data_IF_915695923076
#
_entry.id   IF_915695923076
#
_cell.length_a   1.000
_cell.length_b   1.000
_cell.length_c   1.000
_cell.angle_alpha   90.00
_cell.angle_beta   90.00
_cell.angle_gamma   90.00
#
_symmetry.space_group_name_H-M   'P 1'
#
loop_
_entity.id
_entity.type
_entity.pdbx_description
1 polymer ?
#
# COMPACT_ATOMS: atom_id res chain seq x y z
N UNK A 1 6.57 8.63 -14.89
CA UNK A 1 5.48 8.90 -13.96
C UNK A 1 3.99 8.88 -15.08
N UNK A 2 3.04 7.68 -15.02
CA UNK A 2 1.76 8.06 -15.21
C UNK A 2 1.44 9.68 -15.66
N UNK A 3 1.38 9.63 -16.84
CA UNK A 3 1.03 11.45 -17.64
C UNK A 3 -0.39 11.52 -17.34
N UNK A 4 -0.88 12.80 -16.62
CA UNK A 4 -2.24 13.35 -16.49
C UNK A 4 -2.87 13.22 -17.21
N UNK A 5 -4.21 12.55 -17.22
CA UNK A 5 -5.20 12.69 -18.66
C UNK A 5 -5.25 14.01 -18.83
N UNK A 6 -5.53 14.45 -20.42
CA UNK A 6 -4.87 15.40 -20.76
C UNK A 6 -6.56 15.70 -21.14
N UNK A 7 -7.01 17.24 -21.10
CA UNK A 7 -8.16 17.48 -21.89
C UNK A 7 -7.73 18.56 -22.85
N UNK A 8 -8.67 18.55 -24.19
CA UNK A 8 -8.23 19.17 -25.16
C UNK A 8 -9.80 20.39 -25.32
N UNK A 9 -9.93 21.94 -24.99
CA UNK A 9 -10.94 22.50 -25.31
C UNK A 9 -10.82 23.00 -26.33
N UNK A 10 -11.62 23.31 -27.24
CA UNK A 10 -11.87 24.05 -28.54
C UNK A 10 -12.03 25.38 -28.62
N UNK A 11 -12.45 26.20 -29.70
CA UNK A 11 -13.03 27.60 -29.90
C UNK A 11 -14.30 27.23 -29.57
N UNK A 12 -15.47 26.31 -29.67
CA UNK A 12 -16.14 26.01 -29.22
C UNK A 12 -16.82 26.39 -27.96
N UNK A 13 -15.84 25.67 -27.31
CA UNK A 13 -15.66 25.17 -25.49
C UNK A 13 -16.02 23.90 -25.50
N UNK A 14 -16.34 22.78 -26.28
CA UNK A 14 -16.55 21.90 -26.50
C UNK A 14 -14.89 21.05 -25.77
N UNK A 15 -15.13 19.85 -24.97
CA UNK A 15 -14.35 19.40 -24.20
C UNK A 15 -14.28 17.93 -24.99
N UNK A 16 -12.93 17.42 -25.30
CA UNK A 16 -12.13 16.58 -25.76
C UNK A 16 -10.81 15.71 -24.66
N UNK A 17 -11.45 14.44 -24.70
CA UNK A 17 -10.86 13.62 -24.08
C UNK A 17 -9.06 13.27 -24.78
N UNK A 18 -8.01 13.54 -24.54
CA UNK A 18 -6.97 13.51 -24.72
C UNK A 18 -6.59 12.05 -24.51
N UNK A 19 -6.46 10.67 -25.43
CA UNK A 19 -6.37 9.18 -25.07
C UNK A 19 -7.28 8.66 -24.32
N UNK A 20 -7.03 7.18 -23.83
CA UNK A 20 -8.49 6.21 -23.31
C UNK A 20 -8.47 6.71 -22.00
N UNK A 21 -7.96 7.44 -21.07
CA UNK A 21 -7.53 7.52 -19.59
C UNK A 21 -8.55 8.65 -19.89
N UNK A 22 -8.45 9.72 -20.12
CA UNK A 22 -8.68 10.84 -20.13
C UNK A 22 -10.74 10.41 -20.59
N UNK A 23 -11.00 9.94 -21.22
CA UNK A 23 -12.01 9.43 -21.57
C UNK A 23 -12.94 8.31 -20.76
N UNK A 24 -12.20 7.61 -20.50
CA UNK A 24 -12.94 7.12 -18.91
C UNK A 24 -12.82 7.67 -17.94
N UNK A 25 -12.34 8.57 -17.71
CA UNK A 25 -12.06 9.89 -16.61
C UNK A 25 -13.67 10.59 -16.67
N UNK A 26 -13.73 11.26 -18.07
CA UNK A 26 -14.89 11.88 -18.14
C UNK A 26 -16.48 11.30 -18.15
N UNK A 27 -15.95 9.98 -18.91
CA UNK A 27 -17.18 9.49 -18.80
C UNK A 27 -17.44 8.65 -17.15
N UNK A 28 -16.84 8.64 -16.31
CA UNK A 28 -17.17 8.37 -14.87
C UNK A 28 -17.64 9.20 -14.37
N UNK A 29 -17.29 11.32 -14.44
CA UNK A 29 -17.96 12.27 -14.70
C UNK A 29 -19.25 12.99 -15.40
N UNK A 30 -19.71 11.88 -16.44
CA UNK A 30 -20.98 12.83 -16.98
C UNK A 30 -21.83 13.16 -15.85
N UNK A 31 -22.37 14.49 -16.47
CA UNK A 31 -23.49 15.58 -15.69
C UNK A 31 -23.32 17.11 -16.48
N UNK A 32 -23.96 17.28 -15.52
CA UNK A 32 -23.98 18.89 -15.06
C UNK A 32 -22.98 19.33 -14.29
N UNK A 33 -22.19 20.26 -15.20
CA UNK A 33 -21.44 21.28 -14.36
C UNK A 33 -20.92 22.30 -14.09
N UNK A 34 -21.02 23.09 -12.95
CA UNK A 34 -20.44 24.53 -12.87
C UNK A 34 -19.15 24.84 -12.67
N UNK A 35 -18.73 25.60 -13.68
CA UNK A 35 -17.40 26.37 -13.55
C UNK A 35 -17.66 27.42 -12.24
N UNK A 36 -16.37 27.52 -11.31
CA UNK A 36 -16.21 28.06 -10.68
C UNK A 36 -14.64 29.35 -11.32
N UNK A 37 -14.75 30.49 -10.39
CA UNK A 37 -13.89 31.60 -10.99
C UNK A 37 -12.84 31.16 -10.33
N UNK A 38 -11.62 30.62 -11.32
CA UNK A 38 -10.13 30.32 -10.82
C UNK A 38 -9.11 31.81 -11.56
N UNK A 39 -7.98 31.76 -11.54
CA UNK A 39 -6.70 32.40 -12.51
C UNK A 39 -6.54 31.15 -13.43
N UNK A 40 -6.13 32.33 -14.69
CA UNK A 40 -6.04 31.70 -15.94
C UNK A 40 -4.92 30.56 -16.09
N UNK A 41 -4.83 29.78 -16.36
CA UNK A 41 -4.83 28.48 -16.84
C UNK A 41 -5.60 27.25 -15.64
N UNK A 42 -6.33 27.40 -14.84
CA UNK A 42 -6.96 26.65 -14.16
C UNK A 42 -8.17 26.50 -14.24
N UNK A 43 -8.51 25.32 -14.73
CA UNK A 43 -9.92 25.39 -14.82
C UNK A 43 -10.53 24.35 -13.75
N UNK A 44 -11.39 25.14 -12.85
CA UNK A 44 -12.73 24.30 -11.53
C UNK A 44 -14.09 24.63 -12.04
N UNK A 45 -14.57 22.93 -11.97
CA UNK A 45 -16.14 22.84 -12.00
C UNK A 45 -16.47 21.88 -10.97
N UNK A 46 -17.40 22.07 -10.13
CA UNK A 46 -18.20 21.60 -9.29
C UNK A 46 -19.06 21.33 -9.91
N UNK A 47 -19.97 19.59 -9.70
CA UNK A 47 -21.12 18.74 -10.10
C UNK A 47 -22.49 19.74 -9.86
N UNK A 48 -22.86 19.70 -10.40
CA UNK A 48 -24.52 20.88 -10.44
C UNK A 48 -25.75 19.87 -9.45
N UNK A 49 -25.44 20.66 -8.50
CA UNK A 49 -26.90 20.00 -7.59
C UNK A 49 -25.74 19.93 -5.81
N UNK A 50 -24.84 19.96 -5.87
CA UNK A 50 -24.37 20.11 -4.90
C UNK A 50 -23.99 21.31 -4.40
N UNK A 51 -24.09 21.86 -3.25
CA UNK A 51 -24.17 23.57 -2.51
C UNK A 51 -22.70 23.84 -2.40
N UNK A 52 -22.34 24.60 -3.71
CA UNK A 52 -20.71 24.51 -4.15
C UNK A 52 -20.46 25.51 -2.83
N UNK A 53 -19.38 24.33 -1.77
CA UNK A 53 -18.52 25.30 -0.67
C UNK A 53 -17.66 26.42 -1.52
N UNK A 54 -16.93 27.38 -0.66
CA UNK A 54 -15.99 28.29 -1.39
C UNK A 54 -14.85 27.13 -1.05
N UNK A 55 -13.82 27.05 -2.48
CA UNK A 55 -12.90 26.69 -2.21
C UNK A 55 -11.63 27.68 -1.80
N UNK A 56 -10.95 27.30 -0.79
CA UNK A 56 -10.33 28.37 -0.09
C UNK A 56 -8.97 28.32 -0.61
N UNK A 57 -8.46 27.13 -1.11
CA UNK A 57 -7.15 26.26 -1.01
C UNK A 57 -6.95 25.67 -1.32
N UNK A 58 -6.09 25.00 -2.84
CA UNK A 58 -5.83 23.37 -3.62
C UNK A 58 -4.55 23.46 -3.69
N UNK A 59 -3.66 22.30 -3.50
CA UNK A 59 -2.55 21.81 -4.23
C UNK A 59 -2.39 20.64 -3.78
N UNK A 60 -0.72 19.98 -4.03
CA UNK A 60 -0.46 19.12 -4.20
C UNK A 60 0.68 18.98 -3.14
N UNK A 61 0.65 17.58 -2.38
CA UNK A 61 1.82 16.93 -1.75
C UNK A 61 2.76 16.11 -2.24
N UNK A 62 3.98 16.40 -1.92
CA UNK A 62 4.87 15.93 -2.74
C UNK A 62 6.11 15.24 -2.07
N UNK A 63 6.31 15.21 -0.63
CA UNK A 63 6.69 14.90 0.28
C UNK A 63 5.81 14.56 1.83
N UNK A 64 6.31 13.64 2.67
CA UNK A 64 5.48 13.51 4.31
C UNK A 64 5.89 14.72 4.45
N UNK A 65 4.86 15.12 5.05
CA UNK A 65 4.69 16.46 6.14
C UNK A 65 4.55 17.79 5.21
N UNK A 66 4.22 17.70 4.14
CA UNK A 66 4.01 18.79 3.17
C UNK A 66 2.63 19.24 3.50
N UNK A 67 1.72 18.08 4.42
CA UNK A 67 0.17 18.79 4.88
C UNK A 67 0.39 19.76 5.96
N UNK A 68 1.26 19.47 6.90
CA UNK A 68 1.89 19.98 8.09
C UNK A 68 1.60 21.65 7.92
N UNK A 69 2.18 22.38 6.87
CA UNK A 69 2.22 23.95 6.83
C UNK A 69 0.53 24.27 6.61
N UNK A 70 -0.22 23.42 5.76
CA UNK A 70 -1.39 23.37 5.38
C UNK A 70 -2.59 23.32 6.56
N UNK A 71 -2.36 22.42 7.60
CA UNK A 71 -3.09 22.65 8.62
C UNK A 71 -2.51 23.62 9.69
N UNK A 72 -0.96 23.86 9.89
CA UNK A 72 -0.84 25.08 10.52
C UNK A 72 -1.28 26.70 10.00
N UNK A 73 -1.87 26.34 8.87
CA UNK A 73 -2.29 28.13 8.30
C UNK A 73 -3.74 27.59 8.72
N UNK A 74 -4.58 27.32 9.01
CA UNK A 74 -5.49 27.03 9.12
C UNK A 74 -5.67 26.43 10.81
N UNK A 75 -5.16 26.05 11.80
CA UNK A 75 -5.14 26.51 13.05
C UNK A 75 -4.71 28.02 13.24
N UNK A 76 -3.85 28.48 13.02
CA UNK A 76 -3.30 30.21 13.14
C UNK A 76 -4.60 30.94 12.74
N UNK A 77 -4.89 30.76 11.57
CA UNK A 77 -6.07 31.35 10.90
C UNK A 77 -7.28 30.74 11.40
N UNK A 78 -7.79 30.07 12.44
CA UNK A 78 -8.74 29.38 12.91
C UNK A 78 -10.12 29.41 12.40
N UNK A 79 -9.71 28.74 11.40
CA UNK A 79 -10.60 28.69 10.44
C UNK A 79 -11.61 27.41 10.39
N UNK A 80 -12.72 27.75 9.81
CA UNK A 80 -13.83 26.63 10.22
C UNK A 80 -14.26 25.95 8.75
N UNK A 81 -13.70 24.64 8.43
CA UNK A 81 -13.36 24.48 7.20
C UNK A 81 -13.46 22.90 7.04
N UNK A 82 -13.19 22.46 5.70
CA UNK A 82 -13.44 21.14 5.22
C UNK A 82 -12.13 20.83 4.63
N UNK A 83 -11.20 19.93 5.02
CA UNK A 83 -9.77 19.60 4.33
C UNK A 83 -9.92 18.37 3.72
N UNK A 84 -9.73 18.18 2.44
CA UNK A 84 -10.08 16.73 1.65
C UNK A 84 -8.80 16.42 0.74
N UNK A 85 -8.30 15.50 1.15
CA UNK A 85 -7.17 14.82 0.48
C UNK A 85 -6.93 13.68 0.14
N UNK A 86 -6.69 13.58 -1.22
CA UNK A 86 -6.71 12.61 -2.02
C UNK A 86 -5.62 11.81 -2.53
N UNK A 87 -5.23 10.74 -2.05
CA UNK A 87 -4.41 10.13 -2.03
C UNK A 87 -4.39 9.09 -3.70
N UNK A 88 -3.27 9.62 -4.40
CA UNK A 88 -3.65 8.96 -6.24
C UNK A 88 -2.70 7.42 -5.65
N UNK A 89 -3.33 6.34 -5.16
CA UNK A 89 -2.52 5.25 -5.52
C UNK A 89 -1.94 4.51 -7.16
N UNK A 90 -0.88 4.30 -6.91
CA UNK A 90 0.09 4.16 -7.92
C UNK A 90 -1.20 2.82 -8.76
N UNK A 91 -1.26 3.43 -9.88
CA UNK A 91 -2.06 2.79 -10.61
C UNK A 91 -1.46 1.19 -10.59
N UNK A 92 -2.46 0.16 -9.86
CA UNK A 92 -2.11 -1.72 -10.06
C UNK A 92 -3.37 -1.75 -11.31
N UNK A 93 -2.97 -2.49 -11.85
CA UNK A 93 -3.44 -2.75 -13.41
C UNK A 93 -4.86 -3.54 -13.19
N UNK A 94 -5.11 -3.78 -12.11
CA UNK A 94 -6.33 -4.75 -11.96
C UNK A 94 -7.60 -4.34 -11.25
N UNK A 95 -6.98 -2.65 -10.57
CA UNK A 95 -7.80 -1.59 -9.48
C UNK A 95 -7.25 -0.38 -10.10
N UNK A 96 -7.95 -0.06 -11.36
CA UNK A 96 -7.95 0.90 -11.70
C UNK A 96 -8.89 2.34 -10.79
N UNK A 97 -8.09 2.98 -9.94
CA UNK A 97 -9.23 4.15 -9.56
C UNK A 97 -9.43 3.20 -7.99
N UNK A 98 -8.98 3.20 -7.03
CA UNK A 98 -9.23 3.03 -5.77
C UNK A 98 -8.22 4.51 -4.92
N UNK A 99 -9.21 5.86 -5.55
CA UNK A 99 -8.52 6.73 -4.53
C UNK A 99 -8.79 6.46 -3.28
N UNK A 100 -7.79 6.71 -2.19
CA UNK A 100 -7.97 7.02 -0.97
C UNK A 100 -8.28 8.88 -0.58
N UNK A 101 -9.64 8.24 -0.02
CA UNK A 101 -9.87 10.03 0.25
C UNK A 101 -10.18 9.93 1.50
N UNK A 102 -9.28 11.10 1.95
CA UNK A 102 -9.41 11.70 3.86
C UNK A 102 -10.03 12.78 3.93
N UNK A 103 -11.22 13.12 5.05
CA UNK A 103 -11.58 14.33 5.56
C UNK A 103 -11.41 14.58 6.19
N UNK A 104 -11.12 16.11 6.75
CA UNK A 104 -10.53 16.31 8.03
C UNK A 104 -11.71 17.53 8.54
N UNK A 105 -11.98 17.69 9.22
CA UNK A 105 -12.93 18.65 9.94
C UNK A 105 -12.60 19.68 10.56
N UNK A 106 -12.33 21.15 9.97
CA UNK A 106 -11.86 22.22 11.69
C UNK A 106 -12.81 23.26 11.91
N UNK A 107 -12.96 22.91 13.21
CA UNK A 107 -14.08 24.23 13.83
C UNK A 107 -13.31 25.11 14.51
N UNK A 108 -12.93 26.61 14.11
CA UNK A 108 -11.96 27.61 14.85
C UNK A 108 -10.44 27.15 14.93
N UNK A 109 -10.35 25.84 13.82
CA UNK A 109 -8.51 25.72 13.84
C UNK A 109 -8.24 24.52 14.85
N UNK A 110 -9.47 23.74 15.39
CA UNK A 110 -9.24 22.57 15.99
C UNK A 110 -9.97 21.55 15.04
N UNK A 111 -9.60 20.14 15.27
CA UNK A 111 -9.51 19.32 14.43
C UNK A 111 -11.22 18.65 15.33
N UNK A 112 -12.27 18.78 14.62
CA UNK A 112 -13.51 18.33 15.50
C UNK A 112 -14.28 17.10 14.22
N UNK A 113 -13.45 16.41 13.38
CA UNK A 113 -14.22 15.45 12.96
C UNK A 113 -12.49 14.97 11.78
N UNK A 114 -13.14 13.61 11.54
CA UNK A 114 -12.64 12.78 10.29
C UNK A 114 -13.48 11.82 9.54
N UNK A 115 -13.03 11.54 8.32
CA UNK A 115 -13.70 10.60 7.24
C UNK A 115 -12.73 10.06 6.49
N UNK A 116 -12.79 8.79 6.44
CA UNK A 116 -11.88 8.08 5.02
C UNK A 116 -12.15 7.08 4.46
N UNK A 117 -11.79 6.74 2.92
CA UNK A 117 -12.06 6.01 2.05
C UNK A 117 -11.66 4.80 2.74
N UNK A 118 -10.34 4.33 3.64
CA UNK A 118 -9.04 3.73 3.15
C UNK A 118 -10.11 2.70 4.34
N UNK A 119 -9.94 1.15 3.87
CA UNK A 119 -10.78 0.42 4.52
C UNK A 119 -9.84 0.45 5.85
N UNK A 120 -8.78 0.36 6.72
CA UNK A 120 -7.60 0.27 7.65
C UNK A 120 -8.31 1.40 8.73
N UNK A 121 -8.79 2.31 8.20
CA UNK A 121 -9.16 3.50 8.73
C UNK A 121 -10.67 3.43 9.68
N UNK A 122 -11.51 3.16 8.79
CA UNK A 122 -12.84 2.75 9.01
C UNK A 122 -13.48 2.19 10.71
N UNK A 123 -14.10 3.25 10.97
CA UNK A 123 -14.51 2.60 12.54
C UNK A 123 -14.57 1.19 13.34
N UNK A 124 -14.59 0.32 12.34
CA UNK A 124 -15.02 -0.64 12.66
C UNK A 124 -13.46 -2.04 12.81
N UNK A 125 -12.78 -1.59 12.12
CA UNK A 125 -11.46 -1.27 11.73
C UNK A 125 -10.72 -0.38 13.12
N UNK A 126 -11.37 0.47 13.85
CA UNK A 126 -10.34 1.11 15.10
C UNK A 126 -11.29 0.29 15.96
N UNK A 127 -12.10 0.25 16.19
CA UNK A 127 -12.71 -0.77 17.09
C UNK A 127 -11.90 -2.17 17.69
N UNK A 128 -12.02 -2.86 16.28
CA UNK A 128 -11.07 -4.13 16.73
C UNK A 128 -9.53 -3.52 17.13
N UNK A 129 -8.89 -2.64 16.43
CA UNK A 129 -7.33 -2.90 16.42
C UNK A 129 -7.19 -2.46 17.92
N UNK A 130 -7.92 -1.47 18.34
CA UNK A 130 -7.89 -0.90 19.96
C UNK A 130 -8.60 -1.81 20.64
N UNK A 131 -9.03 -2.88 20.76
CA UNK A 131 -9.71 -3.80 21.56
C UNK A 131 -11.01 -4.03 22.13
N UNK A 132 -11.56 -2.38 21.89
CA UNK A 132 -13.35 -2.94 22.19
C UNK A 132 -13.83 -3.63 21.59
N UNK A 133 -13.70 -4.60 20.39
CA UNK A 133 -14.47 -5.26 19.85
C UNK A 133 -13.45 -6.47 19.47
N UNK A 134 -13.79 -7.35 19.56
CA UNK A 134 -12.95 -8.79 18.74
C UNK A 134 -13.28 -9.24 17.47
N UNK A 135 -12.58 -9.89 16.25
CA UNK A 135 -12.39 -9.95 15.07
C UNK A 135 -13.95 -10.45 14.47
N UNK A 136 -14.64 -11.32 15.31
CA UNK A 136 -16.03 -12.00 15.05
C UNK A 136 -17.07 -10.87 15.26
N UNK A 137 -16.79 -10.27 16.54
CA UNK A 137 -17.44 -9.31 16.78
C UNK A 137 -17.56 -8.30 15.63
N UNK A 138 -16.21 -7.81 14.83
CA UNK A 138 -16.69 -6.89 13.66
C UNK A 138 -17.45 -7.53 12.78
N UNK A 139 -17.11 -8.43 12.33
CA UNK A 139 -17.76 -9.26 11.07
C UNK A 139 -19.52 -9.20 11.42
N UNK A 140 -19.79 -9.42 12.27
CA UNK A 140 -21.26 -9.72 13.28
C UNK A 140 -21.83 -7.94 12.90
N UNK A 141 -21.28 -7.47 13.64
CA UNK A 141 -21.41 -5.62 13.20
C UNK A 141 -21.43 -4.90 11.96
N UNK A 142 -20.43 -5.45 10.73
CA UNK A 142 -20.33 -4.88 9.43
C UNK A 142 -21.59 -5.52 9.20
N UNK A 143 -22.00 -7.21 9.38
CA UNK A 143 -23.20 -7.80 8.75
C UNK A 143 -24.41 -6.84 9.18
N UNK A 144 -24.73 -6.84 10.21
CA UNK A 144 -26.18 -5.84 11.23
C UNK A 144 -25.89 -4.53 10.71
N UNK A 145 -25.00 -4.05 9.96
CA UNK A 145 -24.82 -2.54 9.78
C UNK A 145 -25.42 -2.32 8.70
N UNK A 146 -25.21 -3.84 7.58
CA UNK A 146 -25.10 -3.53 6.12
C UNK A 146 -26.78 -4.05 5.95
N UNK A 147 -27.44 -4.95 6.49
CA UNK A 147 -28.51 -5.43 6.81
C UNK A 147 -29.51 -4.47 7.20
N UNK A 148 -29.76 -3.65 8.08
CA UNK A 148 -30.13 -2.74 8.63
C UNK A 148 -30.26 -1.45 8.14
N UNK A 149 -29.53 -0.98 7.42
CA UNK A 149 -28.72 0.12 6.83
C UNK A 149 -28.15 1.70 7.99
N UNK A 150 -27.99 1.10 9.33
CA UNK A 150 -27.40 1.61 9.94
C UNK A 150 -25.79 1.65 10.10
N UNK A 151 -25.52 3.21 11.17
CA UNK A 151 -23.89 3.07 10.83
C UNK A 151 -23.20 1.72 11.54
N UNK A 152 -21.91 1.08 11.64
CA UNK A 152 -20.88 0.77 12.32
C UNK A 152 -21.42 1.16 13.75
N UNK A 153 -20.89 2.22 14.06
CA UNK A 153 -21.44 2.49 15.70
C UNK A 153 -22.42 2.36 15.64
N UNK A 154 -23.66 2.66 15.37
CA UNK A 154 -24.82 2.62 15.73
C UNK A 154 -25.30 0.74 16.09
N UNK A 155 -24.50 -0.35 15.03
CA UNK A 155 -25.12 -1.20 15.38
C UNK A 155 -24.15 -2.24 16.28
N UNK A 156 -22.71 -1.64 16.65
CA UNK A 156 -21.85 -1.96 17.31
C UNK A 156 -22.97 -1.77 18.84
N UNK A 157 -23.79 -0.80 19.32
CA UNK A 157 -24.21 -0.89 20.66
C UNK A 157 -25.33 -1.46 20.78
N UNK A 158 -26.27 -1.00 19.89
CA UNK A 158 -27.30 -2.18 19.67
C UNK A 158 -27.49 -3.89 20.01
N UNK A 159 -25.80 -4.05 19.17
CA UNK A 159 -25.50 -5.35 19.66
C UNK A 159 -24.79 -5.47 21.38
N UNK A 160 -24.86 -4.68 21.96
CA UNK A 160 -24.15 -4.26 23.38
C UNK A 160 -22.71 -4.98 22.91
N UNK A 161 -22.06 -4.53 21.84
CA UNK A 161 -20.26 -4.75 21.99
C UNK A 161 -19.42 -4.17 22.49
N UNK A 162 -20.41 -2.56 22.15
CA UNK A 162 -19.26 -1.09 23.19
C UNK A 162 -20.83 -0.40 23.37
N UNK A 163 -20.03 0.32 24.61
CA UNK A 163 -20.96 1.04 25.21
C UNK A 163 -20.55 2.61 24.56
N UNK A 164 -21.90 3.51 24.60
CA UNK A 164 -21.34 4.57 23.98
C UNK A 164 -20.64 5.96 24.32
N UNK A 165 -20.12 5.31 25.57
CA UNK A 165 -18.81 6.57 26.03
C UNK A 165 -17.67 5.65 25.29
N UNK A 166 -17.21 4.37 25.30
CA UNK A 166 -16.14 4.14 24.71
C UNK A 166 -16.46 3.95 23.64
N UNK A 167 -17.57 4.17 22.38
CA UNK A 167 -17.43 4.37 21.13
C UNK A 167 -17.11 6.17 20.79
N UNK A 168 -17.41 6.70 21.84
CA UNK A 168 -17.09 8.01 21.94
C UNK A 168 -15.68 8.55 21.52
N UNK A 169 -14.91 7.33 22.76
CA UNK A 169 -13.40 7.44 22.93
C UNK A 169 -12.89 7.14 21.58
N UNK A 170 -13.08 5.87 20.96
CA UNK A 170 -12.90 4.90 20.00
C UNK A 170 -12.99 6.19 18.32
N UNK A 171 -14.20 6.99 18.51
CA UNK A 171 -14.51 7.81 17.45
C UNK A 171 -12.99 9.11 17.48
N UNK A 172 -13.29 9.04 18.47
CA UNK A 172 -11.27 10.02 19.01
C UNK A 172 -10.78 9.93 18.45
N UNK A 173 -10.20 8.44 18.68
CA UNK A 173 -8.91 7.26 17.89
C UNK A 173 -8.79 7.60 16.27
N UNK A 174 -10.06 7.67 16.05
CA UNK A 174 -10.55 7.47 14.17
C UNK A 174 -10.05 8.41 13.99
N UNK A 175 -10.18 9.68 14.29
CA UNK A 175 -9.95 10.85 14.07
C UNK A 175 -8.76 11.58 14.07
N UNK A 176 -7.59 11.07 15.31
CA UNK A 176 -6.76 11.33 15.59
C UNK A 176 -5.60 10.40 14.08
N UNK A 177 -5.99 9.14 14.02
CA UNK A 177 -5.38 8.21 13.00
C UNK A 177 -6.01 8.40 11.96
N UNK A 178 -7.03 9.01 11.45
CA UNK A 178 -6.98 9.62 9.79
C UNK A 178 -6.06 10.54 9.66
N UNK A 179 -6.17 11.60 10.75
CA UNK A 179 -5.06 12.98 10.70
C UNK A 179 -3.57 12.35 10.03
N UNK A 180 -2.95 11.20 10.99
CA UNK A 180 -1.99 10.94 11.42
C UNK A 180 -1.44 10.43 9.57
N UNK A 181 -2.35 9.79 9.00
CA UNK A 181 -2.57 9.15 7.75
C UNK A 181 -1.98 10.08 6.81
N UNK A 182 -3.02 10.96 7.21
CA UNK A 182 -3.15 12.19 6.04
C UNK A 182 -1.58 12.91 5.86
N UNK A 183 -1.50 13.33 6.88
CA UNK A 183 -0.17 14.19 7.09
C UNK A 183 1.14 13.41 6.70
N UNK A 184 1.39 12.17 6.81
CA UNK A 184 2.32 11.45 6.53
C UNK A 184 2.08 10.74 5.26
N UNK A 185 1.24 11.37 3.89
CA UNK A 185 1.44 11.04 2.65
C UNK A 185 2.69 11.68 2.40
N UNK A 186 3.16 11.08 1.20
CA UNK A 186 4.27 11.75 0.40
C UNK A 186 3.74 12.31 -1.04
N UNK A 187 2.44 11.77 -1.17
CA UNK A 187 1.85 12.25 -2.54
C UNK A 187 0.18 12.24 -2.48
N UNK A 188 0.17 13.01 -3.01
CA UNK A 188 -1.64 13.32 -2.56
C UNK A 188 -2.33 14.78 -3.43
N UNK A 189 -3.18 14.95 -3.60
CA UNK A 189 -4.00 16.08 -3.78
C UNK A 189 -4.74 16.89 -2.41
N UNK A 190 -4.77 18.14 -2.62
CA UNK A 190 -5.73 18.21 -0.78
C UNK A 190 -6.62 19.60 -1.88
N UNK A 191 -7.83 19.53 -0.73
CA UNK A 191 -8.30 20.73 -1.14
C UNK A 191 -8.96 21.34 0.22
N UNK A 192 -9.39 22.49 0.60
CA UNK A 192 -10.17 23.15 1.67
C UNK A 192 -11.36 23.88 1.01
N UNK A 193 -12.06 23.48 1.80
CA UNK A 193 -13.06 24.20 1.74
C UNK A 193 -13.96 24.58 2.67
N UNK A 194 -14.28 25.73 2.66
CA UNK A 194 -15.14 26.87 3.73
C UNK A 194 -16.75 26.33 4.38
N UNK A 195 -16.63 26.09 5.96
CA UNK A 195 -17.63 25.40 6.09
C UNK A 195 -17.31 24.13 6.52
N UNK A 196 -18.09 23.52 7.48
CA UNK A 196 -17.91 22.31 7.90
C UNK A 196 -19.77 20.92 8.19
N UNK A 197 -19.86 20.15 7.67
CA UNK A 197 -20.93 19.07 8.12
C UNK A 197 -20.60 18.75 10.12
N UNK A 198 -22.16 20.01 10.13
CA UNK A 198 -22.22 19.34 11.47
C UNK A 198 -22.50 17.81 12.32
N UNK A 199 -22.52 17.44 11.28
CA UNK A 199 -22.94 15.56 11.80
C UNK A 199 -22.14 15.32 12.02
N UNK A 200 -20.88 15.19 11.49
CA UNK A 200 -19.34 15.25 11.32
C UNK A 200 -18.32 15.13 12.44
N UNK A 201 -18.84 16.29 13.55
CA UNK A 201 -18.45 16.81 14.36
C UNK A 201 -18.57 16.23 15.42
N UNK A 202 -17.32 15.95 16.05
CA UNK A 202 -16.91 15.32 17.51
C UNK A 202 -17.61 16.70 18.48
N UNK A 203 -18.18 15.57 19.63
CA UNK A 203 -18.29 16.76 20.96
C UNK A 203 -17.44 17.51 21.56
N UNK A 204 -15.86 16.65 21.35
CA UNK A 204 -14.82 17.44 21.86
C UNK A 204 -14.02 18.12 21.09
N UNK A 205 -13.61 18.92 20.32
CA UNK A 205 -12.41 19.15 19.80
C UNK A 205 -11.15 18.97 20.27
N UNK A 206 -10.32 18.32 18.82
CA UNK A 206 -8.99 17.99 19.30
C UNK A 206 -8.02 19.04 18.91
N UNK A 207 -6.67 19.49 19.66
CA UNK A 207 -6.13 20.52 19.46
C UNK A 207 -5.25 20.11 18.09
N UNK A 208 -5.59 21.03 16.92
CA UNK A 208 -4.65 20.86 16.14
C UNK A 208 -3.19 20.53 16.23
N UNK A 209 -2.79 21.66 16.71
CA UNK A 209 -1.26 21.70 17.59
C UNK A 209 -0.64 20.47 17.66
N UNK A 210 -1.46 20.14 19.06
CA UNK A 210 -0.79 18.87 19.50
C UNK A 210 -1.05 17.60 18.58
N UNK A 211 -2.01 17.54 17.92
CA UNK A 211 -1.63 16.29 16.76
C UNK A 211 -0.44 16.68 15.50
N UNK A 212 -0.51 18.05 15.37
CA UNK A 212 0.97 18.53 14.42
C UNK A 212 2.65 17.82 14.98
N UNK A 213 2.23 18.26 16.24
CA UNK A 213 3.35 18.01 17.57
C UNK A 213 3.71 16.16 17.16
N UNK A 214 2.17 15.41 17.40
CA UNK A 214 2.28 14.08 17.52
C UNK A 214 2.91 13.94 16.24
N UNK A 215 2.22 14.07 15.08
CA UNK A 215 2.50 13.59 13.44
C UNK A 215 3.80 13.65 13.55
N UNK A 216 4.48 14.78 13.84
CA UNK A 216 6.24 15.28 13.16
C UNK A 216 6.76 14.22 14.93
N UNK A 217 6.74 14.16 15.58
CA UNK A 217 7.12 12.96 16.24
C UNK A 217 6.77 11.67 15.59
N UNK A 218 6.13 10.99 15.38
CA UNK A 218 6.08 9.62 14.59
C UNK A 218 7.00 10.12 13.31
N UNK A 219 6.92 11.00 12.99
CA UNK A 219 7.80 11.34 11.03
C UNK A 219 9.00 11.12 11.58
N UNK A 220 9.85 11.51 12.60
CA UNK A 220 11.19 11.51 13.09
C UNK A 220 11.40 10.26 13.28
N UNK A 221 10.61 9.32 14.17
CA UNK A 221 11.03 8.29 14.70
C UNK A 221 10.89 7.35 13.47
N UNK A 222 9.79 7.27 12.64
CA UNK A 222 9.78 6.41 10.93
C UNK A 222 10.77 6.44 11.07
N UNK A 223 11.60 7.70 10.48
CA UNK A 223 12.55 7.94 9.58
C UNK A 223 13.52 6.43 10.09
N UNK A 224 14.30 6.98 11.38
CA UNK A 224 14.95 6.72 12.01
C UNK A 224 14.66 4.58 12.22
N UNK A 225 13.51 4.14 12.27
CA UNK A 225 13.42 2.88 12.51
C UNK A 225 13.25 2.25 10.84
N UNK A 226 13.13 2.94 9.83
CA UNK A 226 13.17 2.75 8.54
C UNK A 226 15.06 2.29 8.02
N UNK A 227 15.63 2.89 8.78
CA UNK A 227 17.14 1.95 8.71
C UNK A 227 17.05 0.59 8.98
N UNK A 228 16.33 -0.23 9.76
CA UNK A 228 16.32 -1.57 9.80
C UNK A 228 14.90 -1.85 9.88
N UNK A 229 13.99 -1.39 9.46
CA UNK A 229 12.92 -1.42 9.28
C UNK A 229 12.56 -0.93 7.60
N UNK A 230 12.95 -1.46 6.58
CA UNK A 230 12.69 -0.39 5.65
C UNK A 230 10.94 -0.18 4.89
N UNK A 231 9.67 -1.29 5.66
CA UNK A 231 8.67 -1.06 5.31
C UNK A 231 7.68 -2.03 6.52
N UNK A 232 6.39 -2.00 6.50
CA UNK A 232 5.37 -2.82 7.18
C UNK A 232 5.03 -3.92 6.49
N UNK A 233 5.78 -4.42 5.44
CA UNK A 233 5.55 -5.82 4.82
C UNK A 233 6.57 -6.83 5.11
N UNK A 234 7.89 -5.88 5.99
CA UNK A 234 9.07 -6.82 6.73
C UNK A 234 8.88 -7.48 7.51
N UNK A 235 9.32 -8.89 7.88
CA UNK A 235 8.95 -10.28 8.46
C UNK A 235 10.01 -10.39 9.23
N UNK A 236 9.45 -9.62 11.07
CA UNK A 236 9.95 -10.15 12.07
C UNK A 236 10.51 -11.79 12.57
N UNK A 237 11.67 -11.98 12.85
CA UNK A 237 11.48 -13.16 13.07
C UNK A 237 12.49 -13.65 13.99
N UNK A 238 12.32 -14.39 15.27
CA UNK A 238 12.60 -14.28 16.89
C UNK A 238 14.15 -15.23 16.40
N UNK A 239 15.06 -14.18 17.52
CA UNK A 239 16.25 -15.04 17.73
C UNK A 239 16.26 -15.72 18.64
N UNK A 240 16.85 -17.05 18.59
CA UNK A 240 17.27 -17.51 20.30
C UNK A 240 18.37 -16.55 20.92
N UNK A 241 17.65 -15.68 22.04
CA UNK A 241 19.10 -14.84 22.56
C UNK A 241 19.40 -15.36 23.44
N UNK A 242 21.17 -14.72 23.44
CA UNK A 242 22.16 -15.60 24.24
C UNK A 242 21.54 -15.08 25.94
N UNK A 243 21.77 -16.61 26.27
CA UNK A 243 20.93 -16.86 27.95
C UNK A 243 20.74 -15.74 28.75
N UNK A 244 19.86 -15.04 29.16
CA UNK A 244 19.28 -14.06 30.24
C UNK A 244 18.24 -13.21 29.46
N UNK A 245 18.54 -12.76 28.54
CA UNK A 245 17.66 -11.45 27.90
C UNK A 245 16.45 -11.93 27.95
N UNK A 246 15.03 -11.11 28.62
CA UNK A 246 14.11 -11.19 28.53
C UNK A 246 13.58 -10.03 27.49
N UNK A 247 12.46 -10.09 27.04
CA UNK A 247 11.90 -8.83 26.53
C UNK A 247 11.23 -8.50 28.03
N UNK A 248 11.27 -6.62 27.66
CA UNK A 248 9.91 -6.05 28.25
C UNK A 248 8.60 -6.50 28.37
N UNK A 249 7.87 -6.44 29.09
CA UNK A 249 6.67 -7.18 29.94
C UNK A 249 5.44 -5.92 28.56
N UNK A 250 5.69 -5.55 28.36
CA UNK A 250 4.90 -4.38 27.36
C UNK A 250 5.46 -4.88 25.73
N UNK A 251 6.60 -5.27 25.65
CA UNK A 251 7.08 -5.83 23.83
C UNK A 251 6.58 -7.25 23.91
N UNK A 252 5.98 -8.10 25.02
CA UNK A 252 5.79 -9.34 24.93
C UNK A 252 4.61 -9.72 23.80
N UNK A 253 3.72 -9.13 23.93
CA UNK A 253 2.48 -9.64 22.95
C UNK A 253 3.05 -9.03 21.26
N UNK A 254 4.09 -8.56 21.35
CA UNK A 254 4.90 -8.51 19.92
C UNK A 254 5.41 -9.37 19.40
N UNK A 255 6.58 -10.01 20.62
CA UNK A 255 7.42 -11.26 20.40
C UNK A 255 7.12 -11.95 20.18
N UNK A 256 5.63 -12.77 20.40
CA UNK A 256 4.82 -13.84 20.56
C UNK A 256 4.45 -13.94 19.17
N UNK A 257 4.45 -12.75 18.01
CA UNK A 257 3.68 -12.92 17.26
C UNK A 257 4.82 -13.21 15.90
N UNK A 258 6.47 -12.79 16.47
CA UNK A 258 7.63 -12.90 15.47
C UNK A 258 7.77 -13.99 15.12
N UNK A 259 7.46 -15.02 14.29
CA UNK A 259 7.54 -16.22 14.36
C UNK A 259 8.29 -16.42 12.49
N UNK A 260 8.75 -15.20 12.01
CA UNK A 260 9.15 -15.16 10.58
C UNK A 260 8.35 -15.58 9.36
N UNK A 261 7.09 -15.79 9.71
CA UNK A 261 6.14 -15.49 8.99
C UNK A 261 5.29 -14.09 8.88
N UNK A 262 5.00 -13.71 9.65
CA UNK A 262 4.31 -12.51 9.99
C UNK A 262 4.50 -11.16 9.61
N UNK A 263 4.29 -10.65 8.19
CA UNK A 263 4.53 -8.84 8.35
C UNK A 263 4.11 -8.04 9.44
N UNK A 264 5.01 -7.13 9.68
CA UNK A 264 4.67 -6.09 10.82
C UNK A 264 3.41 -5.52 10.59
N UNK A 265 2.58 -5.12 9.66
CA UNK A 265 1.13 -4.85 9.55
C UNK A 265 0.11 -6.41 9.88
N UNK A 266 0.27 -7.09 9.46
CA UNK A 266 -0.42 -8.99 10.18
C UNK A 266 0.03 -8.86 11.55
N UNK A 267 0.96 -8.21 11.78
CA UNK A 267 0.98 -8.60 13.59
C UNK A 267 -0.17 -7.21 14.30
N UNK A 268 0.29 -6.26 13.68
CA UNK A 268 -0.37 -5.15 14.19
C UNK A 268 -1.97 -5.54 13.93
N UNK A 269 -2.47 -5.76 12.69
CA UNK A 269 -3.57 -6.91 12.69
C UNK A 269 -4.55 -7.65 13.28
N UNK A 270 -3.24 -8.31 13.74
CA UNK A 270 -3.95 -9.73 14.81
C UNK A 270 -3.70 -9.22 15.96
N UNK A 271 -3.39 -8.36 17.05
CA UNK A 271 -2.86 -7.68 18.10
C UNK A 271 -3.59 -6.54 18.48
N UNK A 272 -3.99 -5.91 17.20
CA UNK A 272 -5.08 -4.90 17.18
C UNK A 272 -4.44 -3.52 17.97
N UNK A 273 -2.92 -3.81 17.49
CA UNK A 273 -2.04 -2.52 17.61
C UNK A 273 -1.99 -1.91 15.78
N UNK A 274 -1.93 -0.85 16.00
CA UNK A 274 -1.18 0.33 14.80
C UNK A 274 0.16 -0.09 14.39
N UNK A 275 0.36 -0.23 12.76
CA UNK A 275 1.67 -0.31 12.40
C UNK A 275 2.67 -0.13 13.11
N UNK A 276 2.60 1.53 13.21
CA UNK A 276 3.35 2.53 13.89
C UNK A 276 4.01 2.04 15.31
N UNK A 277 3.11 1.41 15.82
CA UNK A 277 3.67 1.07 17.58
C UNK A 277 4.42 -0.16 17.34
N UNK A 278 3.53 -1.28 16.64
CA UNK A 278 4.10 -2.54 15.74
C UNK A 278 5.35 -2.50 15.26
N UNK A 279 5.81 -1.73 14.76
CA UNK A 279 6.96 -1.06 13.78
C UNK A 279 7.94 -0.27 15.09
N UNK A 280 7.61 0.19 16.06
CA UNK A 280 8.49 0.94 16.64
C UNK A 280 9.05 -0.34 18.20
N UNK A 281 7.87 -1.16 18.53
CA UNK A 281 8.11 -2.39 19.15
C UNK A 281 8.78 -3.37 18.46
N UNK A 282 8.94 -3.62 17.74
CA UNK A 282 10.15 -4.47 16.52
C UNK A 282 11.39 -4.10 16.08
N UNK A 283 11.28 -2.84 16.08
CA UNK A 283 12.75 -2.20 15.91
C UNK A 283 13.39 -1.78 17.51
N UNK A 284 12.49 -1.98 18.46
CA UNK A 284 13.41 -2.31 20.26
C UNK A 284 13.65 -3.18 20.23
N UNK A 285 13.00 -4.07 19.82
CA UNK A 285 13.27 -5.84 19.63
C UNK A 285 14.52 -5.81 18.65
N UNK A 286 14.27 -5.87 17.47
CA UNK A 286 15.82 -6.09 17.38
C UNK A 286 16.83 -5.36 17.47
N UNK A 287 16.60 -4.24 18.18
CA UNK A 287 18.35 -3.29 18.46
C UNK A 287 18.31 -4.17 19.67
N UNK A 288 17.59 -4.52 20.78
CA UNK A 288 17.93 -5.72 21.74
C UNK A 288 18.90 -6.93 21.25
N UNK A 289 17.98 -7.09 20.39
CA UNK A 289 18.96 -8.41 19.58
C UNK A 289 18.28 -9.83 19.63
N UNK A 290 16.88 -9.76 20.04
CA UNK A 290 15.38 -10.75 20.02
C UNK A 290 15.03 -11.05 18.92
N UNK A 291 14.85 -10.04 17.96
CA UNK A 291 14.67 -10.52 16.79
C UNK A 291 15.16 -9.97 15.72
N UNK A 292 15.33 -10.43 14.30
CA UNK A 292 15.87 -10.06 12.95
C UNK A 292 14.70 -9.69 12.42
N UNK A 293 15.13 -8.75 11.19
CA UNK A 293 13.82 -8.36 10.14
C UNK A 293 14.13 -9.00 8.85
N UNK A 294 13.33 -9.31 7.97
CA UNK A 294 13.59 -9.81 6.94
C UNK A 294 12.68 -9.37 5.88
N UNK A 295 13.17 -9.15 4.78
CA UNK A 295 12.07 -8.37 3.72
C UNK A 295 10.95 -9.09 3.55
N UNK A 296 9.92 -9.03 2.92
CA UNK A 296 8.68 -9.07 2.63
C UNK A 296 8.23 -10.41 1.83
N UNK A 297 7.75 -11.33 2.73
CA UNK A 297 7.27 -12.75 1.69
C UNK A 297 6.78 -12.38 0.58
N UNK A 298 6.89 -13.49 -1.01
CA UNK A 298 6.00 -13.29 -1.80
C UNK A 298 4.75 -13.98 -1.47
N UNK A 299 3.85 -13.29 -1.53
CA UNK A 299 2.76 -14.71 -1.31
C UNK A 299 2.06 -14.69 -2.47
N UNK A 300 1.58 -16.15 -3.06
CA UNK A 300 0.97 -16.62 -4.15
C UNK A 300 2.50 -16.48 -5.32
N UNK A 301 1.59 -17.48 -6.22
CA UNK A 301 2.34 -17.81 -7.19
C UNK A 301 2.73 -16.54 -8.83
N UNK A 302 1.61 -15.94 -8.63
CA UNK A 302 1.68 -14.05 -9.15
C UNK A 302 3.07 -13.71 -8.71
N UNK A 303 2.68 -13.12 -7.44
CA UNK A 303 3.87 -12.38 -6.72
C UNK A 303 5.68 -13.07 -6.56
N UNK A 304 5.90 -14.20 -6.96
CA UNK A 304 7.06 -15.09 -7.41
C UNK A 304 7.42 -14.64 -9.08
N UNK A 305 6.16 -14.24 -9.79
CA UNK A 305 6.72 -14.24 -10.90
C UNK A 305 7.03 -12.49 -10.95
N UNK A 306 6.26 -11.76 -10.26
CA UNK A 306 6.75 -10.26 -10.80
C UNK A 306 8.35 -10.00 -9.86
N UNK A 307 8.73 -10.58 -8.81
CA UNK A 307 9.70 -10.78 -8.65
C UNK A 307 11.06 -11.09 -9.62
N UNK A 308 10.33 -12.24 -10.16
CA UNK A 308 11.82 -12.67 -11.21
C UNK A 308 11.87 -11.60 -12.56
N UNK A 309 10.44 -11.20 -12.75
CA UNK A 309 9.78 -10.03 -13.77
C UNK A 309 11.37 -9.07 -13.74
N UNK A 310 11.46 -8.49 -13.05
CA UNK A 310 12.81 -7.43 -12.40
C UNK A 310 14.38 -7.94 -13.02
N UNK A 311 14.17 -9.38 -12.63
CA UNK A 311 15.45 -9.92 -13.20
C UNK A 311 15.85 -10.05 -14.43
N UNK A 312 14.71 -10.77 -14.98
CA UNK A 312 14.54 -11.12 -16.60
C UNK A 312 13.91 -9.75 -17.46
N UNK A 313 13.79 -9.06 -17.19
CA UNK A 313 13.66 -7.26 -17.88
C UNK A 313 14.78 -6.97 -17.61
N UNK A 314 15.83 -6.93 -16.92
CA UNK A 314 17.54 -6.48 -16.56
C UNK A 314 18.02 -7.38 -17.87
N UNK A 315 17.88 -8.62 -17.53
CA UNK A 315 18.65 -9.69 -18.72
C UNK A 315 18.66 -9.15 -19.67
N UNK A 316 17.47 -9.14 -20.41
CA UNK A 316 17.12 -8.82 -21.77
C UNK A 316 17.50 -7.36 -22.22
N UNK A 317 16.98 -6.53 -21.50
CA UNK A 317 17.40 -5.26 -21.44
C UNK A 317 18.87 -4.50 -21.63
N UNK A 318 19.83 -5.37 -20.69
CA UNK A 318 21.21 -5.71 -20.93
C UNK A 318 21.39 -6.15 -22.60
N UNK A 319 21.01 -7.58 -22.56
CA UNK A 319 21.53 -7.91 -23.94
C UNK A 319 21.09 -6.85 -25.15
N UNK A 320 19.37 -6.06 -25.27
CA UNK A 320 19.76 -5.55 -25.74
C UNK A 320 20.46 -4.29 -26.24
N UNK A 321 20.60 -3.31 -25.24
CA UNK A 321 21.80 -2.67 -25.16
C UNK A 321 23.17 -3.05 -26.15
N UNK A 322 23.51 -4.13 -25.88
CA UNK A 322 24.53 -4.69 -27.28
C UNK A 322 24.36 -5.34 -27.91
N UNK A 323 23.06 -4.88 -28.56
CA UNK A 323 22.66 -5.29 -29.74
C UNK A 323 22.73 -6.81 -29.87
N UNK A 324 22.18 -7.70 -28.92
CA UNK A 324 22.17 -9.59 -28.33
C UNK A 324 21.11 -9.67 -28.39
N UNK A 325 19.97 -8.66 -28.16
CA UNK A 325 18.55 -9.33 -27.78
C UNK A 325 18.06 -10.18 -28.56
N UNK A 326 17.71 -10.07 -29.90
CA UNK A 326 17.31 -11.24 -30.59
C UNK A 326 18.07 -12.63 -30.56
N UNK A 327 19.36 -12.54 -30.88
CA UNK A 327 20.10 -13.69 -30.35
C UNK A 327 19.57 -15.09 -29.08
N UNK A 328 19.49 -13.70 -27.53
CA UNK A 328 19.14 -14.14 -25.99
C UNK A 328 17.69 -14.57 -26.61
N UNK A 329 16.93 -14.05 -27.21
CA UNK A 329 15.31 -14.01 -27.42
C UNK A 329 15.33 -15.91 -28.21
N UNK A 330 16.23 -16.12 -29.16
CA UNK A 330 15.86 -17.15 -30.00
C UNK A 330 16.77 -18.48 -28.76
N UNK A 331 17.57 -18.16 -28.22
CA UNK A 331 17.77 -19.27 -27.20
C UNK A 331 16.72 -19.72 -25.86
N UNK A 332 16.67 -18.35 -25.55
CA UNK A 332 15.47 -18.44 -24.62
C UNK A 332 13.96 -19.58 -24.73
N UNK A 333 13.66 -19.15 -26.43
CA UNK A 333 12.27 -19.78 -26.96
C UNK A 333 12.88 -21.19 -27.26
N UNK A 334 14.23 -21.60 -27.68
CA UNK A 334 14.65 -23.04 -27.49
C UNK A 334 14.67 -23.73 -26.39
N UNK A 335 15.03 -23.06 -25.67
CA UNK A 335 15.20 -23.64 -23.99
C UNK A 335 13.78 -24.22 -23.79
N UNK A 336 12.74 -22.77 -23.26
CA UNK A 336 11.20 -23.28 -23.49
C UNK A 336 10.58 -24.57 -23.88
N UNK A 337 11.18 -24.65 -25.69
CA UNK A 337 10.04 -25.87 -26.31
C UNK A 337 11.47 -26.71 -25.98
N UNK A 338 12.24 -27.18 -25.45
CA UNK A 338 13.13 -28.14 -25.50
C UNK A 338 12.84 -28.72 -23.69
N UNK A 339 12.71 -28.10 -23.00
CA UNK A 339 12.38 -28.51 -21.50
C UNK A 339 10.82 -28.75 -21.62
N UNK A 340 10.14 -29.47 -21.51
CA UNK A 340 8.88 -29.93 -20.77
C UNK A 340 8.20 -29.08 -20.01
N UNK A 341 9.11 -29.03 -18.75
CA UNK A 341 7.82 -28.42 -17.75
C UNK A 341 7.63 -26.80 -18.60
N UNK A 342 8.75 -26.01 -19.22
CA UNK A 342 8.32 -24.91 -19.16
C UNK A 342 7.20 -24.43 -20.45
N UNK A 343 7.30 -24.91 -21.19
CA UNK A 343 5.96 -25.58 -22.09
C UNK A 343 4.43 -25.37 -21.29
N UNK A 344 4.22 -26.30 -21.56
CA UNK A 344 2.57 -25.74 -20.15
C UNK A 344 3.13 -24.65 -19.39
N UNK A 345 4.08 -24.64 -18.15
CA UNK A 345 4.19 -23.39 -17.23
C UNK A 345 3.92 -21.68 -17.90
N UNK A 346 4.94 -21.70 -19.27
CA UNK A 346 4.39 -20.72 -19.81
C UNK A 346 3.47 -20.39 -20.82
N UNK A 347 2.64 -21.64 -20.79
CA UNK A 347 1.38 -21.26 -22.03
C UNK A 347 0.53 -20.08 -21.80
N UNK A 348 0.60 -19.04 -23.18
CA UNK A 348 0.16 -17.81 -22.83
C UNK A 348 0.72 -16.81 -21.85
N UNK A 349 1.53 -17.11 -21.24
CA UNK A 349 2.22 -16.49 -20.09
C UNK A 349 3.63 -15.27 -20.50
N UNK A 350 4.02 -16.21 -21.55
CA UNK A 350 5.43 -15.16 -22.01
C UNK A 350 6.26 -16.42 -22.82
N UNK A 351 7.46 -15.86 -22.85
CA UNK A 351 8.34 -14.67 -22.42
C UNK A 351 7.78 -13.37 -23.22
N UNK A 352 7.27 -12.38 -22.81
CA UNK A 352 7.39 -11.44 -23.83
C UNK A 352 8.71 -10.57 -24.14
N UNK A 353 8.62 -9.77 -25.06
CA UNK A 353 9.74 -8.71 -25.60
C UNK A 353 10.72 -8.55 -25.01
N UNK A 354 10.10 -7.87 -23.69
CA UNK A 354 11.24 -7.70 -22.87
C UNK A 354 11.68 -8.77 -21.80
N UNK A 355 10.95 -10.25 -21.68
CA UNK A 355 11.42 -11.48 -21.79
C UNK A 355 10.85 -11.33 -19.87
N UNK A 356 9.68 -10.53 -19.90
CA UNK A 356 9.09 -10.82 -18.54
C UNK A 356 7.81 -11.94 -18.85
N UNK A 357 6.89 -12.02 -17.90
CA UNK A 357 5.65 -13.39 -17.92
C UNK A 357 5.05 -12.66 -17.59
N UNK A 358 3.63 -13.02 -17.82
CA UNK A 358 2.28 -12.19 -17.12
C UNK A 358 1.96 -13.30 -15.77
N UNK A 359 1.71 -12.94 -15.16
CA UNK A 359 2.13 -13.02 -13.26
C UNK A 359 0.88 -14.48 -13.08
N UNK A 360 -0.37 -13.34 -13.74
CA UNK A 360 -1.94 -13.94 -13.41
C UNK A 360 -1.70 -15.42 -14.74
N UNK A 361 -1.32 -15.14 -15.21
CA UNK A 361 -1.33 -16.56 -16.50
C UNK A 361 -0.12 -17.64 -15.89
N UNK A 362 0.71 -17.71 -15.56
CA UNK A 362 1.91 -18.13 -14.98
C UNK A 362 0.92 -18.61 -13.75
N UNK A 363 0.58 -18.04 -12.95
CA UNK A 363 -0.22 -18.49 -11.33
C UNK A 363 -1.64 -19.51 -11.63
N UNK A 364 -2.37 -19.25 -13.05
CA UNK A 364 -3.03 -20.49 -13.32
C UNK A 364 -2.40 -21.72 -13.95
N UNK A 365 -1.52 -21.18 -14.70
CA UNK A 365 -0.84 -22.69 -14.85
C UNK A 365 -0.29 -23.62 -13.49
N UNK A 366 0.18 -22.58 -12.97
CA UNK A 366 0.94 -23.47 -11.98
C UNK A 366 -0.12 -24.10 -11.10
N UNK A 367 -1.38 -23.78 -10.96
CA UNK A 367 -2.33 -23.92 -10.23
C UNK A 367 -3.02 -25.46 -11.15
N UNK A 368 -2.27 -25.84 -12.07
CA UNK A 368 -2.99 -26.87 -12.87
C UNK A 368 -2.12 -27.85 -13.09
N UNK A 369 -0.14 -27.24 -12.64
CA UNK A 369 0.71 -28.41 -13.06
C UNK A 369 1.40 -28.43 -11.35
N UNK A 370 1.01 -28.47 -10.52
CA UNK A 370 1.29 -28.59 -9.03
C UNK A 370 0.30 -28.85 -7.96
N UNK A 371 -0.13 -30.14 -8.29
CA UNK A 371 -1.62 -30.67 -7.35
C UNK A 371 -1.10 -31.62 -6.12
N UNK A 372 0.33 -31.92 -6.07
CA UNK A 372 0.95 -32.42 -5.14
C UNK A 372 1.68 -31.57 -4.30
N UNK A 373 2.45 -30.75 -4.53
CA UNK A 373 3.62 -30.02 -3.62
C UNK A 373 2.94 -28.29 -3.79
N UNK A 374 3.94 -27.97 -2.94
CA UNK A 374 3.88 -26.63 -2.77
C UNK A 374 4.34 -25.76 -3.94
N UNK A 375 3.09 -25.54 -4.55
CA UNK A 375 3.30 -24.61 -5.77
C UNK A 375 4.13 -23.65 -5.49
N UNK A 376 4.15 -22.42 -4.68
CA UNK A 376 5.03 -21.49 -4.75
C UNK A 376 6.20 -22.02 -5.06
N UNK A 377 6.85 -22.92 -3.97
CA UNK A 377 8.57 -23.39 -3.73
C UNK A 377 8.53 -24.21 -5.02
N UNK A 378 7.78 -24.95 -5.72
CA UNK A 378 8.17 -25.55 -7.08
C UNK A 378 8.36 -24.38 -8.15
N UNK A 379 7.22 -23.39 -8.22
CA UNK A 379 7.34 -22.25 -9.09
C UNK A 379 9.03 -21.60 -8.92
N UNK A 380 8.93 -20.96 -8.12
CA UNK A 380 10.43 -20.40 -7.55
C UNK A 380 11.35 -21.31 -8.13
N UNK A 381 11.23 -22.82 -7.74
CA UNK A 381 12.61 -23.46 -8.18
C UNK A 381 12.68 -23.36 -10.06
N UNK A 382 11.32 -23.15 -10.69
CA UNK A 382 11.31 -23.74 -12.44
C UNK A 382 11.85 -21.75 -12.57
N UNK A 383 11.50 -20.89 -11.96
CA UNK A 383 12.07 -19.37 -12.31
C UNK A 383 13.68 -19.36 -12.08
N UNK A 384 14.00 -20.09 -11.61
CA UNK A 384 15.65 -20.12 -10.87
C UNK A 384 16.00 -20.83 -11.69
N UNK A 385 15.82 -21.78 -12.53
CA UNK A 385 16.19 -22.10 -13.21
C UNK A 385 15.79 -21.71 -14.95
N UNK A 386 15.11 -21.19 -15.36
CA UNK A 386 14.28 -20.20 -16.30
C UNK A 386 15.64 -19.29 -16.20
N UNK A 387 15.40 -18.72 -14.98
CA UNK A 387 16.25 -16.93 -15.36
C UNK A 387 18.06 -17.05 -15.48
N UNK A 388 18.16 -18.33 -14.65
CA UNK A 388 19.52 -19.09 -14.76
C UNK A 388 20.08 -19.76 -15.63
N UNK A 389 19.54 -19.84 -16.70
CA UNK A 389 19.64 -20.21 -18.14
C UNK A 389 19.83 -18.81 -19.06
N UNK A 390 18.71 -18.05 -19.05
CA UNK A 390 18.88 -16.39 -19.43
C UNK A 390 20.11 -15.78 -19.64
N UNK A 391 20.13 -15.51 -17.94
CA UNK A 391 21.42 -15.28 -17.38
C UNK A 391 22.85 -15.91 -18.00
N UNK A 392 23.02 -17.15 -17.88
CA UNK A 392 23.79 -17.41 -18.16
C UNK A 392 24.28 -17.15 -20.05
N UNK A 393 23.13 -17.34 -20.92
CA UNK A 393 22.91 -17.61 -21.86
C UNK A 393 23.62 -15.44 -22.48
N UNK A 394 22.93 -14.97 -21.69
CA UNK A 394 23.33 -13.50 -22.19
C UNK A 394 24.49 -12.94 -21.62
N UNK A 395 25.17 -13.61 -19.87
CA UNK A 395 26.40 -13.61 -20.32
C UNK A 395 27.73 -14.22 -21.14
N UNK A 396 27.58 -15.24 -22.27
CA UNK A 396 27.91 -15.36 -22.71
C UNK A 396 28.05 -14.97 -24.40
N UNK A 397 27.05 -13.90 -24.88
CA UNK A 397 26.63 -12.96 -25.65
C UNK A 397 27.47 -11.43 -25.61
N UNK A 398 27.54 -11.22 -23.99
CA UNK A 398 28.52 -9.96 -23.33
C UNK A 398 29.59 -10.00 -23.49
N UNK A 399 30.54 -9.02 -23.17
CA UNK A 399 31.69 -8.61 -23.16
C UNK A 399 31.84 -9.33 -21.18
N UNK A 400 33.49 -9.26 -21.16
CA UNK A 400 33.50 -9.60 -19.56
C UNK A 400 32.92 -8.72 -18.42
N UNK A 401 33.69 -7.90 -18.60
CA UNK A 401 33.22 -6.52 -17.66
C UNK A 401 31.40 -6.02 -17.62
N UNK A 402 30.64 -6.46 -18.81
CA UNK A 402 29.35 -6.31 -18.64
C UNK A 402 28.59 -7.17 -17.85
N UNK A 403 29.50 -8.78 -18.13
CA UNK A 403 29.11 -9.56 -17.83
C UNK A 403 29.30 -9.77 -16.54
N UNK A 404 29.77 -9.33 -15.77
CA UNK A 404 30.10 -9.55 -14.29
C UNK A 404 29.14 -8.76 -13.41
N UNK A 405 29.08 -7.58 -14.16
CA UNK A 405 28.27 -6.22 -14.13
C UNK A 405 26.50 -6.89 -13.89
N UNK A 406 26.42 -7.56 -14.55
CA UNK A 406 24.64 -8.09 -14.82
C UNK A 406 24.67 -9.03 -14.06
N UNK A 407 25.43 -10.17 -14.03
CA UNK A 407 25.58 -11.36 -12.57
C UNK A 407 25.79 -10.77 -11.25
N UNK A 408 26.39 -9.33 -10.62
CA UNK A 408 26.32 -9.14 -9.65
C UNK A 408 24.66 -8.79 -9.48
N UNK A 409 23.97 -7.37 -10.56
CA UNK A 409 22.73 -6.91 -10.30
C UNK A 409 21.92 -7.73 -10.36
N UNK A 410 21.90 -9.00 -11.14
CA UNK A 410 20.88 -10.21 -11.03
C UNK A 410 21.16 -10.72 -9.71
N UNK A 411 22.28 -10.99 -9.07
CA UNK A 411 22.50 -11.83 -7.82
C UNK A 411 21.55 -10.90 -6.72
N UNK A 412 21.84 -9.72 -6.96
CA UNK A 412 21.39 -8.66 -5.45
C UNK A 412 19.55 -8.30 -5.40
N UNK A 413 19.27 -8.84 -6.66
CA UNK A 413 17.66 -8.49 -7.60
C UNK A 413 17.16 -10.26 -6.72
N UNK A 414 18.16 -11.70 -6.38
CA UNK A 414 17.71 -12.67 -6.38
C UNK A 414 17.45 -13.00 -5.13
N UNK A 415 18.17 -12.35 -4.71
CA UNK A 415 18.89 -12.65 -2.79
C UNK A 415 17.50 -12.85 -2.17
N UNK A 416 16.78 -11.61 -2.17
CA UNK A 416 15.19 -12.09 -1.30
C UNK A 416 15.14 -13.38 -1.16
N UNK A 417 14.74 -14.23 -2.82
CA UNK A 417 14.35 -15.10 -3.13
C UNK A 417 15.20 -16.52 -2.68
N UNK A 418 16.34 -16.23 -2.47
CA UNK A 418 17.55 -17.50 -1.62
C UNK A 418 17.29 -17.54 -0.82
N UNK A 419 17.19 -16.60 0.62
CA UNK A 419 16.58 -16.73 1.81
C UNK A 419 15.66 -17.16 2.26
N UNK A 420 14.83 -17.56 1.31
CA UNK A 420 13.30 -18.20 2.08
C UNK A 420 13.94 -19.46 2.74
N UNK A 421 13.42 -19.81 4.04
CA UNK A 421 13.87 -21.31 4.27
C UNK A 421 13.54 -21.90 3.82
N UNK A 422 13.84 -23.18 3.45
CA UNK A 422 13.11 -24.47 3.31
C UNK A 422 12.10 -24.71 4.23
N UNK A 423 10.88 -24.80 3.75
CA UNK A 423 10.00 -25.22 4.93
C UNK A 423 10.49 -26.38 5.36
N UNK A 424 10.54 -27.23 6.24
CA UNK A 424 10.95 -28.67 6.69
C UNK A 424 9.48 -28.85 6.82
N UNK A 425 9.20 -30.31 6.64
CA UNK A 425 7.60 -30.52 7.30
C UNK A 425 7.28 -31.00 8.28
N UNK A 426 6.52 -30.78 9.59
CA UNK A 426 6.59 -30.60 10.54
C UNK A 426 6.13 -32.01 10.84
N UNK A 427 7.43 -32.64 11.76
CA UNK A 427 7.79 -34.11 11.84
C UNK A 427 6.32 -34.18 13.14
N UNK A 428 5.15 -35.18 12.70
CA UNK A 428 4.67 -35.44 13.65
C UNK A 428 4.94 -36.62 14.37
N UNK A 429 4.92 -35.89 15.90
CA UNK A 429 5.09 -36.81 16.88
C UNK A 429 3.58 -36.66 17.51
#
# INVERSE_FOLDING_TARGET
>A
MPEAPDLRIDATGTVHPVGMRASQELRARAGEWRLVAAPGGILLAVQAGEIPRPLRLAGEVRAPGGLCDVVSTIAQGAYSAELTVFEALESHPQRPHQESVRSILFDHGNVVGASSTAPGERLGEILWRFGAITREQLDEVVSAAERTGKRVGEAAIELEFVEPEELFVMMGRQVEEIFYAAVHLGRASFFLFDGLDENLALRQPLSAGQLLMEAARRMDELRFFREKIPGEAWVPTLLQPPSGRKAPPELCSVLEQCDGRRSIAEIGRRIGQLEFEVTRAVFQLATAGLVSVGPPRLEGPAAVVEAFDRALAEIHRTADEAGKGKELRAAVEQFVMSTGVFVPLLDGAGPLEDGTLRPERVARNVAALAVEEDAEAWLVQQLFEYTGFALFHAGSLLGRDEEKGLNARIAEMLKPLRQQPEGGPPSRR
#
